data_IF_113903847127
#
_entry.id   IF_113903847127
#
_cell.length_a   1.000
_cell.length_b   1.000
_cell.length_c   1.000
_cell.angle_alpha   90.00
_cell.angle_beta   90.00
_cell.angle_gamma   90.00
#
_symmetry.space_group_name_H-M   'P 1'
#
loop_
_entity.id
_entity.type
_entity.pdbx_description
1 polymer ?
2 polymer ?
#
# COMPACT_ATOMS: atom_id res chain seq x y z
N UNK A 1 10.90 3.15 14.06
CA UNK A 1 10.37 3.53 12.74
C UNK A 1 9.35 4.64 12.87
N UNK A 2 9.10 5.36 11.77
CA UNK A 2 8.14 6.46 11.79
C UNK A 2 6.71 5.93 11.75
N UNK A 3 5.93 6.22 12.78
CA UNK A 3 4.56 5.74 12.81
C UNK A 3 3.60 6.80 12.30
N UNK A 4 2.60 6.37 11.54
CA UNK A 4 1.63 7.31 11.01
C UNK A 4 0.31 7.10 11.74
N UNK A 5 -0.38 8.18 12.07
CA UNK A 5 -1.64 8.08 12.80
C UNK A 5 -2.69 8.88 12.05
N UNK A 6 -3.79 8.23 11.68
CA UNK A 6 -4.84 8.93 10.96
C UNK A 6 -6.04 9.22 11.84
N UNK A 7 -6.56 10.44 11.73
CA UNK A 7 -7.73 10.83 12.51
C UNK A 7 -8.75 11.49 11.58
N UNK A 8 -10.03 11.16 11.76
CA UNK A 8 -10.43 10.14 12.72
C UNK A 8 -10.38 8.80 12.01
N UNK A 9 -11.08 7.80 12.52
CA UNK A 9 -11.01 6.49 11.88
C UNK A 9 -12.22 6.37 10.98
N UNK A 10 -13.25 7.17 11.26
CA UNK A 10 -14.47 7.12 10.45
C UNK A 10 -14.96 8.56 10.29
N UNK A 11 -15.57 8.89 9.16
CA UNK A 11 -16.02 10.26 8.94
C UNK A 11 -17.27 10.22 8.07
N UNK A 12 -18.25 11.05 8.37
CA UNK A 12 -19.47 11.11 7.57
C UNK A 12 -19.64 12.54 7.09
N UNK A 13 -19.74 12.73 5.78
CA UNK A 13 -19.81 14.07 5.21
C UNK A 13 -20.96 14.14 4.21
N UNK A 14 -21.57 15.31 4.04
CA UNK A 14 -22.69 15.47 3.11
C UNK A 14 -22.19 15.76 1.70
N UNK A 15 -22.95 15.31 0.71
CA UNK A 15 -22.59 15.52 -0.69
C UNK A 15 -22.35 16.98 -0.99
N UNK A 16 -21.25 17.26 -1.68
CA UNK A 16 -20.97 18.64 -2.04
C UNK A 16 -20.16 19.33 -0.95
N UNK A 17 -19.92 18.67 0.17
CA UNK A 17 -19.19 19.31 1.26
C UNK A 17 -17.73 18.92 1.19
N UNK A 18 -16.96 19.42 2.14
CA UNK A 18 -15.52 19.16 2.15
C UNK A 18 -15.16 18.11 3.20
N UNK A 19 -14.36 17.13 2.79
CA UNK A 19 -13.90 16.12 3.73
C UNK A 19 -12.41 16.35 3.93
N UNK A 20 -11.97 16.39 5.18
CA UNK A 20 -10.55 16.59 5.45
C UNK A 20 -10.06 15.40 6.26
N UNK A 21 -9.06 14.69 5.74
CA UNK A 21 -8.53 13.53 6.44
C UNK A 21 -7.12 13.82 6.90
N UNK A 22 -6.87 13.66 8.18
CA UNK A 22 -5.55 13.98 8.71
C UNK A 22 -4.63 12.78 8.90
N UNK A 23 -3.34 13.04 8.83
CA UNK A 23 -2.35 11.98 8.98
C UNK A 23 -1.15 12.58 9.70
N UNK A 24 -0.75 11.98 10.80
CA UNK A 24 0.34 12.55 11.59
C UNK A 24 1.49 11.56 11.58
N UNK A 25 2.67 12.05 11.30
CA UNK A 25 3.84 11.18 11.31
C UNK A 25 4.50 11.36 12.66
N UNK A 26 5.29 10.38 13.04
CA UNK A 26 5.86 10.41 14.38
C UNK A 26 7.13 11.21 14.25
N UNK A 27 7.73 11.14 13.07
CA UNK A 27 8.94 11.93 12.86
C UNK A 27 8.82 12.51 11.47
N UNK A 28 9.64 13.51 11.20
CA UNK A 28 9.57 14.24 9.94
C UNK A 28 9.88 13.33 8.76
N UNK A 29 9.16 13.55 7.67
CA UNK A 29 9.34 12.69 6.50
C UNK A 29 9.76 13.61 5.37
N UNK A 30 10.34 14.71 5.76
CA UNK A 30 10.79 15.65 4.74
C UNK A 30 12.23 15.30 4.38
N UNK A 31 12.66 15.73 3.20
CA UNK A 31 14.05 15.55 2.79
C UNK A 31 14.16 16.45 1.57
N UNK A 32 14.91 17.54 1.69
CA UNK A 32 15.21 18.40 0.53
C UNK A 32 13.96 19.08 0.04
N UNK A 33 13.09 19.42 0.97
CA UNK A 33 11.89 20.16 0.57
C UNK A 33 10.87 19.22 -0.04
N UNK A 34 11.06 17.93 0.12
CA UNK A 34 10.20 16.99 -0.57
C UNK A 34 9.62 16.13 0.53
N UNK A 35 8.32 16.19 0.68
CA UNK A 35 7.69 15.37 1.71
C UNK A 35 7.32 14.05 1.07
N UNK A 36 7.71 12.96 1.69
CA UNK A 36 7.52 11.66 1.06
C UNK A 36 6.24 11.02 1.60
N UNK A 37 5.12 11.70 1.45
CA UNK A 37 3.86 11.15 1.95
C UNK A 37 2.98 10.76 0.78
N UNK A 38 2.41 9.57 0.79
CA UNK A 38 1.57 9.15 -0.33
C UNK A 38 0.19 8.87 0.23
N UNK A 39 -0.82 8.86 -0.64
CA UNK A 39 -2.19 8.61 -0.20
C UNK A 39 -2.82 7.59 -1.15
N UNK A 40 -3.54 6.63 -0.58
CA UNK A 40 -4.17 5.59 -1.39
C UNK A 40 -5.65 5.50 -1.01
N UNK A 41 -6.46 4.99 -1.92
CA UNK A 41 -7.88 4.84 -1.67
C UNK A 41 -8.19 3.36 -1.82
N UNK A 42 -9.04 2.81 -0.98
CA UNK A 42 -9.37 1.39 -1.11
C UNK A 42 -10.86 1.17 -0.92
N UNK A 43 -11.49 0.65 -1.96
CA UNK A 43 -12.91 0.32 -1.90
C UNK A 43 -13.01 -1.17 -1.58
N UNK A 44 -14.11 -1.60 -0.96
CA UNK A 44 -14.31 -3.00 -0.58
C UNK A 44 -14.07 -3.96 -1.73
N UNK A 45 -13.38 -5.05 -1.43
CA UNK A 45 -13.13 -6.07 -2.45
C UNK A 45 -12.18 -5.58 -3.53
N UNK A 46 -11.35 -4.58 -3.25
CA UNK A 46 -10.48 -4.07 -4.31
C UNK A 46 -9.10 -3.75 -3.75
N UNK A 47 -8.05 -3.79 -4.57
CA UNK A 47 -6.71 -3.48 -4.07
C UNK A 47 -6.63 -1.96 -3.94
N UNK A 48 -5.69 -1.44 -3.15
CA UNK A 48 -5.60 0.00 -2.95
C UNK A 48 -5.25 0.73 -4.25
N UNK A 49 -5.62 2.00 -4.33
CA UNK A 49 -5.41 2.77 -5.55
C UNK A 49 -4.61 4.02 -5.18
N UNK A 50 -3.62 4.39 -5.98
CA UNK A 50 -2.80 5.56 -5.66
C UNK A 50 -3.52 6.85 -6.04
N UNK A 51 -3.54 7.81 -5.11
CA UNK A 51 -4.21 9.08 -5.36
C UNK A 51 -3.17 10.19 -5.50
N UNK A 52 -2.32 10.34 -4.48
CA UNK A 52 -1.33 11.42 -4.48
C UNK A 52 0.01 10.88 -3.99
N UNK A 53 1.10 11.34 -4.61
CA UNK A 53 2.43 10.93 -4.18
C UNK A 53 3.21 12.19 -3.87
N UNK A 54 4.22 12.05 -3.02
CA UNK A 54 5.09 13.18 -2.69
C UNK A 54 4.31 14.32 -2.08
N UNK A 55 3.27 13.97 -1.35
CA UNK A 55 2.48 14.94 -0.61
C UNK A 55 1.40 15.63 -1.42
N UNK A 56 1.70 16.09 -2.62
CA UNK A 56 0.75 17.00 -3.25
C UNK A 56 0.65 16.72 -4.73
N UNK A 57 1.23 15.63 -5.20
CA UNK A 57 1.17 15.39 -6.63
C UNK A 57 0.01 14.45 -6.93
N UNK A 58 -0.94 14.93 -7.70
CA UNK A 58 -2.09 14.12 -8.07
C UNK A 58 -1.66 13.20 -9.20
N UNK A 59 -1.92 11.92 -9.02
CA UNK A 59 -1.59 10.94 -10.05
C UNK A 59 -2.56 11.16 -11.20
N UNK A 60 -2.10 10.85 -12.40
CA UNK A 60 -2.90 11.11 -13.60
C UNK A 60 -4.14 10.25 -13.56
N UNK A 61 -5.25 10.84 -13.97
CA UNK A 61 -6.50 10.10 -13.98
C UNK A 61 -7.30 10.33 -12.71
N UNK A 62 -6.72 11.01 -11.73
CA UNK A 62 -7.43 11.24 -10.47
C UNK A 62 -8.11 12.60 -10.53
N UNK A 63 -9.40 12.68 -10.20
CA UNK A 63 -10.15 13.93 -10.26
C UNK A 63 -9.53 15.03 -9.41
N UNK A 64 -9.61 16.25 -9.93
CA UNK A 64 -8.97 17.39 -9.26
C UNK A 64 -9.66 17.80 -7.97
N UNK A 65 -10.75 17.13 -7.57
CA UNK A 65 -11.38 17.46 -6.30
C UNK A 65 -10.55 16.90 -5.15
N UNK A 66 -9.57 16.06 -5.46
CA UNK A 66 -8.70 15.51 -4.43
C UNK A 66 -7.44 16.37 -4.38
N UNK A 67 -6.95 16.67 -3.18
CA UNK A 67 -5.72 17.44 -3.06
C UNK A 67 -5.04 17.07 -1.76
N UNK A 68 -3.72 17.20 -1.71
CA UNK A 68 -3.01 16.85 -0.48
C UNK A 68 -2.08 17.99 -0.12
N UNK A 69 -1.87 18.22 1.17
CA UNK A 69 -1.00 19.31 1.59
C UNK A 69 -0.27 18.89 2.87
N UNK A 70 0.72 19.68 3.27
CA UNK A 70 1.42 19.39 4.52
C UNK A 70 2.93 19.26 4.33
N UNK A 71 3.65 19.22 5.46
CA UNK A 71 5.10 19.07 5.42
C UNK A 71 5.54 18.78 6.84
N UNK A 72 6.71 18.19 7.01
CA UNK A 72 7.21 17.91 8.35
C UNK A 72 6.55 16.66 8.89
N UNK A 73 5.53 16.84 9.73
CA UNK A 73 4.87 15.69 10.35
C UNK A 73 3.36 15.81 10.20
N UNK A 74 2.87 16.90 9.61
CA UNK A 74 1.41 17.06 9.51
C UNK A 74 0.93 17.06 8.07
N UNK A 75 -0.02 16.17 7.76
CA UNK A 75 -0.48 16.04 6.38
C UNK A 75 -2.00 15.87 6.36
N UNK A 76 -2.64 16.35 5.30
CA UNK A 76 -4.09 16.24 5.19
C UNK A 76 -4.42 15.89 3.75
N UNK A 77 -5.53 15.19 3.57
CA UNK A 77 -6.02 14.88 2.24
C UNK A 77 -7.35 15.60 2.21
N UNK A 78 -7.62 16.35 1.16
CA UNK A 78 -8.86 17.10 1.08
C UNK A 78 -9.66 16.66 -0.13
N UNK A 79 -10.96 16.52 0.07
CA UNK A 79 -11.85 16.19 -1.04
C UNK A 79 -12.93 17.24 -0.97
N UNK A 80 -13.05 18.03 -2.03
CA UNK A 80 -14.02 19.11 -2.03
C UNK A 80 -14.28 19.44 -3.50
N UNK A 81 -15.49 19.16 -3.99
CA UNK A 81 -16.57 18.63 -3.16
C UNK A 81 -16.63 17.10 -3.21
N UNK A 82 -17.09 16.52 -2.10
CA UNK A 82 -17.18 15.07 -2.01
C UNK A 82 -18.33 14.57 -2.87
N UNK A 83 -18.14 13.41 -3.50
CA UNK A 83 -19.18 12.81 -4.34
C UNK A 83 -19.50 11.43 -3.79
N UNK A 84 -20.46 10.73 -4.40
CA UNK A 84 -20.88 9.43 -3.89
C UNK A 84 -19.82 8.38 -4.11
N UNK A 85 -19.17 8.40 -5.27
CA UNK A 85 -18.12 7.42 -5.55
C UNK A 85 -16.92 7.60 -4.63
N UNK A 86 -16.91 8.63 -3.80
CA UNK A 86 -15.80 8.84 -2.90
C UNK A 86 -15.97 8.04 -1.61
N UNK A 87 -17.03 7.26 -1.48
CA UNK A 87 -17.18 6.45 -0.28
C UNK A 87 -16.13 5.36 -0.34
N UNK A 88 -15.21 5.35 0.62
CA UNK A 88 -14.15 4.36 0.61
C UNK A 88 -13.28 4.59 1.83
N UNK A 89 -12.16 3.88 1.91
CA UNK A 89 -11.25 4.02 3.04
C UNK A 89 -9.96 4.63 2.49
N UNK A 90 -9.34 5.54 3.23
CA UNK A 90 -8.15 6.22 2.70
C UNK A 90 -6.97 5.98 3.64
N UNK A 91 -5.79 5.72 3.10
CA UNK A 91 -4.61 5.45 3.93
C UNK A 91 -3.45 6.36 3.51
N UNK A 92 -2.66 6.83 4.47
CA UNK A 92 -1.46 7.59 4.12
C UNK A 92 -0.29 6.64 4.27
N UNK A 93 0.84 6.95 3.66
CA UNK A 93 1.99 6.04 3.73
C UNK A 93 3.23 6.89 3.55
N UNK A 94 4.28 6.66 4.32
CA UNK A 94 5.48 7.47 4.17
C UNK A 94 6.57 6.62 3.56
N UNK A 95 7.55 7.27 2.97
CA UNK A 95 8.58 6.52 2.28
C UNK A 95 9.89 7.22 2.57
N UNK A 96 9.99 7.75 3.76
CA UNK A 96 11.20 8.50 4.09
C UNK A 96 12.23 7.53 4.63
N UNK A 97 11.82 6.63 5.50
CA UNK A 97 12.81 5.75 6.12
C UNK A 97 12.26 4.34 6.04
N UNK A 98 13.05 3.39 6.53
CA UNK A 98 12.63 1.99 6.48
C UNK A 98 12.32 1.68 7.93
N UNK A 99 11.26 0.95 8.25
CA UNK A 99 10.41 0.33 7.25
C UNK A 99 9.39 1.31 6.73
N UNK A 100 8.82 0.99 5.59
CA UNK A 100 7.80 1.85 5.00
C UNK A 100 6.57 1.53 5.81
N UNK A 101 5.76 2.53 6.11
CA UNK A 101 4.65 2.31 7.03
C UNK A 101 3.41 3.04 6.52
N UNK A 102 2.25 2.52 6.92
CA UNK A 102 0.96 3.10 6.51
C UNK A 102 0.21 3.54 7.76
N UNK A 103 -0.75 4.44 7.59
CA UNK A 103 -1.54 4.89 8.73
C UNK A 103 -2.68 3.90 8.89
N UNK A 104 -3.42 4.02 9.98
CA UNK A 104 -4.48 3.05 10.26
C UNK A 104 -5.62 3.11 9.25
N UNK A 105 -5.81 4.25 8.60
CA UNK A 105 -6.87 4.32 7.59
C UNK A 105 -8.08 5.07 8.13
N UNK A 106 -8.83 5.70 7.24
CA UNK A 106 -10.02 6.44 7.66
C UNK A 106 -11.15 6.08 6.70
N UNK A 107 -12.26 5.61 7.23
CA UNK A 107 -13.40 5.25 6.39
C UNK A 107 -14.29 6.47 6.20
N UNK A 108 -14.58 6.83 4.96
CA UNK A 108 -15.42 8.00 4.68
C UNK A 108 -16.82 7.55 4.26
N UNK A 109 -17.84 8.15 4.84
CA UNK A 109 -19.22 7.81 4.52
C UNK A 109 -19.93 9.07 4.03
N UNK A 110 -20.82 8.90 3.06
CA UNK A 110 -21.54 10.05 2.51
C UNK A 110 -22.91 10.16 3.18
N UNK A 111 -23.29 11.37 3.58
CA UNK A 111 -24.58 11.60 4.20
C UNK A 111 -25.51 12.08 3.11
N UNK A 112 -26.65 11.41 2.96
CA UNK A 112 -27.63 11.81 1.96
C UNK A 112 -29.01 11.80 2.61
N UNK A 113 -30.06 11.88 1.79
CA UNK A 113 -31.42 11.91 2.31
C UNK A 113 -31.94 10.52 2.65
N UNK B 1 0.04 -0.05 -19.84
CA UNK B 1 -0.57 -0.55 -18.60
C UNK B 1 0.37 -1.51 -17.90
N UNK B 2 0.59 -1.28 -16.62
CA UNK B 2 1.45 -2.18 -15.86
C UNK B 2 0.58 -3.32 -15.35
N UNK B 3 1.12 -4.53 -15.32
CA UNK B 3 0.32 -5.68 -14.94
C UNK B 3 0.96 -6.58 -13.90
N UNK B 4 0.21 -6.83 -12.84
CA UNK B 4 0.72 -7.67 -11.77
C UNK B 4 -0.18 -8.88 -11.52
N UNK B 5 0.07 -9.96 -12.25
CA UNK B 5 -0.70 -11.19 -12.08
C UNK B 5 -0.20 -12.00 -10.89
N UNK B 6 -1.00 -12.12 -9.85
CA UNK B 6 -0.56 -12.90 -8.69
C UNK B 6 -1.06 -14.33 -8.78
N UNK B 7 -0.52 -15.22 -7.95
CA UNK B 7 -0.99 -16.61 -7.97
C UNK B 7 -2.38 -16.71 -7.38
N UNK B 8 -2.96 -17.89 -7.44
CA UNK B 8 -4.33 -18.05 -6.95
C UNK B 8 -4.42 -18.36 -5.45
N UNK B 9 -5.65 -18.50 -4.95
CA UNK B 9 -5.96 -18.71 -3.53
C UNK B 9 -5.41 -20.00 -2.95
N UNK B 10 -5.05 -19.96 -1.67
CA UNK B 10 -4.42 -21.10 -1.01
C UNK B 10 -5.02 -21.43 0.35
N UNK B 11 -5.11 -22.72 0.64
CA UNK B 11 -5.59 -23.16 1.94
C UNK B 11 -4.42 -23.96 2.47
N UNK B 12 -3.85 -23.55 3.58
CA UNK B 12 -2.73 -24.28 4.13
C UNK B 12 -2.91 -24.67 5.58
N UNK B 13 -2.35 -25.83 5.88
CA UNK B 13 -2.46 -26.37 7.23
C UNK B 13 -1.38 -25.73 8.06
N UNK B 14 -1.67 -25.42 9.33
CA UNK B 14 -0.71 -24.78 10.22
C UNK B 14 0.65 -25.45 10.19
N UNK B 15 1.68 -24.69 10.54
CA UNK B 15 3.02 -25.24 10.61
C UNK B 15 3.73 -25.39 9.27
N UNK B 16 3.02 -25.34 8.16
CA UNK B 16 3.73 -25.50 6.91
C UNK B 16 3.93 -24.16 6.24
N UNK B 17 4.21 -24.14 4.93
CA UNK B 17 4.54 -22.88 4.26
C UNK B 17 4.04 -22.80 2.82
N UNK B 18 3.52 -21.63 2.42
CA UNK B 18 3.07 -21.41 1.05
C UNK B 18 4.16 -20.66 0.30
N UNK B 19 3.96 -20.47 -1.01
CA UNK B 19 4.97 -19.77 -1.81
C UNK B 19 4.29 -19.07 -3.00
N UNK B 20 3.51 -18.01 -2.70
CA UNK B 20 2.80 -17.19 -3.71
C UNK B 20 3.82 -16.56 -4.69
N UNK B 21 3.28 -16.15 -5.84
CA UNK B 21 4.08 -15.50 -6.88
C UNK B 21 3.30 -14.30 -7.44
N UNK B 22 3.88 -13.69 -8.46
CA UNK B 22 3.33 -12.46 -9.01
C UNK B 22 4.11 -12.09 -10.28
N UNK B 23 3.52 -12.32 -11.44
CA UNK B 23 4.18 -12.02 -12.70
C UNK B 23 3.93 -10.59 -13.14
N UNK B 24 5.02 -9.92 -13.50
CA UNK B 24 4.93 -8.53 -13.92
C UNK B 24 5.03 -8.38 -15.44
N UNK B 25 4.63 -7.21 -15.92
CA UNK B 25 4.61 -6.94 -17.35
C UNK B 25 4.20 -5.49 -17.53
N UNK B 26 4.72 -4.84 -18.55
CA UNK B 26 4.23 -3.51 -18.88
C UNK B 26 5.35 -2.52 -18.64
N UNK B 27 6.54 -3.03 -18.37
CA UNK B 27 7.65 -2.15 -18.01
C UNK B 27 8.80 -3.11 -17.83
N UNK B 28 10.02 -2.59 -17.78
CA UNK B 28 11.18 -3.45 -17.56
C UNK B 28 11.21 -3.85 -16.10
N UNK B 29 11.32 -5.15 -15.88
CA UNK B 29 11.11 -5.73 -14.56
C UNK B 29 12.16 -5.24 -13.57
N UNK B 30 13.37 -5.04 -14.06
CA UNK B 30 14.46 -4.77 -13.13
C UNK B 30 14.54 -3.30 -12.78
N UNK B 31 13.69 -2.50 -13.38
CA UNK B 31 13.80 -1.07 -13.17
C UNK B 31 13.24 -0.71 -11.80
N UNK B 32 12.32 -1.49 -11.25
CA UNK B 32 11.67 -1.02 -10.03
C UNK B 32 11.61 -2.14 -9.00
N UNK B 33 11.51 -1.74 -7.74
CA UNK B 33 11.52 -2.69 -6.62
C UNK B 33 10.11 -3.28 -6.49
N UNK B 34 10.00 -4.48 -5.95
CA UNK B 34 8.69 -5.10 -5.79
C UNK B 34 8.48 -5.12 -4.28
N UNK B 35 7.36 -4.62 -3.83
CA UNK B 35 7.09 -4.50 -2.41
C UNK B 35 5.89 -5.40 -2.12
N UNK B 36 5.86 -6.00 -0.94
CA UNK B 36 4.75 -6.89 -0.58
C UNK B 36 3.99 -6.36 0.64
N UNK B 37 2.68 -6.64 0.71
CA UNK B 37 1.84 -6.10 1.79
C UNK B 37 0.79 -7.09 2.30
N UNK B 38 0.64 -7.15 3.61
CA UNK B 38 -0.35 -8.03 4.21
C UNK B 38 -1.58 -7.21 4.59
N UNK B 39 -2.66 -7.51 3.90
CA UNK B 39 -3.92 -6.87 4.14
C UNK B 39 -4.76 -7.84 4.94
N UNK B 40 -4.57 -7.86 6.26
CA UNK B 40 -5.33 -8.78 7.11
C UNK B 40 -6.82 -8.49 6.98
N UNK B 41 -7.66 -9.44 7.37
CA UNK B 41 -9.10 -9.26 7.19
C UNK B 41 -9.69 -8.06 7.93
N UNK B 42 -10.33 -7.16 7.17
CA UNK B 42 -11.13 -6.10 7.77
C UNK B 42 -10.22 -5.17 8.53
N UNK B 43 -9.09 -4.81 7.93
CA UNK B 43 -8.18 -3.92 8.62
C UNK B 43 -7.28 -3.17 7.66
N UNK B 44 -6.29 -2.50 8.23
CA UNK B 44 -5.38 -1.69 7.44
C UNK B 44 -4.21 -2.53 6.99
N UNK B 45 -3.41 -1.97 6.10
CA UNK B 45 -2.33 -2.75 5.49
C UNK B 45 -1.05 -2.80 6.31
N UNK B 46 -0.23 -3.80 6.01
CA UNK B 46 1.04 -3.98 6.72
C UNK B 46 2.15 -4.24 5.71
N UNK B 47 3.20 -3.45 5.74
CA UNK B 47 4.30 -3.66 4.79
C UNK B 47 5.08 -4.89 5.20
N UNK B 48 5.57 -5.64 4.22
CA UNK B 48 6.32 -6.84 4.55
C UNK B 48 7.78 -6.71 4.15
N UNK B 49 8.07 -6.09 3.02
CA UNK B 49 9.48 -6.00 2.63
C UNK B 49 9.56 -5.71 1.14
N UNK B 50 10.70 -5.24 0.66
CA UNK B 50 10.83 -4.97 -0.77
C UNK B 50 11.99 -5.80 -1.30
N UNK B 51 12.15 -5.83 -2.62
CA UNK B 51 13.29 -6.53 -3.19
C UNK B 51 13.65 -5.77 -4.45
N UNK B 52 14.94 -5.58 -4.66
CA UNK B 52 15.38 -5.03 -5.92
C UNK B 52 15.57 -6.24 -6.81
N UNK B 53 14.83 -6.31 -7.91
CA UNK B 53 14.87 -7.45 -8.83
C UNK B 53 16.16 -7.52 -9.64
N UNK B 54 16.95 -6.46 -9.59
CA UNK B 54 18.20 -6.41 -10.34
C UNK B 54 19.22 -7.28 -9.62
N UNK B 55 19.48 -7.03 -8.35
CA UNK B 55 20.63 -7.71 -7.75
C UNK B 55 20.10 -8.61 -6.67
N UNK B 56 18.80 -8.64 -6.55
CA UNK B 56 18.19 -9.60 -5.62
C UNK B 56 18.14 -9.01 -4.22
N UNK B 57 18.47 -7.73 -4.12
CA UNK B 57 18.67 -7.13 -2.79
C UNK B 57 17.35 -7.13 -2.05
N UNK B 58 17.38 -7.05 -0.73
CA UNK B 58 16.14 -7.29 -0.03
C UNK B 58 16.15 -6.52 1.27
N UNK B 59 14.98 -6.08 1.70
CA UNK B 59 14.91 -5.42 2.99
C UNK B 59 13.54 -5.72 3.55
N UNK B 60 13.49 -6.08 4.82
CA UNK B 60 12.24 -6.56 5.39
C UNK B 60 11.77 -5.67 6.53
N UNK B 61 10.49 -5.80 6.81
CA UNK B 61 9.92 -5.16 7.97
C UNK B 61 10.38 -6.18 8.98
N UNK B 62 10.65 -5.77 10.20
CA UNK B 62 11.15 -6.74 11.15
C UNK B 62 10.05 -7.61 11.70
N UNK B 63 8.81 -7.14 11.75
CA UNK B 63 7.74 -7.98 12.29
C UNK B 63 7.55 -9.20 11.40
N UNK B 64 8.05 -9.14 10.16
CA UNK B 64 7.89 -10.27 9.26
C UNK B 64 9.23 -10.91 8.93
N UNK B 65 10.29 -10.55 9.65
CA UNK B 65 11.60 -11.15 9.41
C UNK B 65 11.57 -12.60 9.87
N UNK B 66 12.01 -13.52 9.02
CA UNK B 66 12.04 -14.92 9.42
C UNK B 66 10.75 -15.62 9.04
N UNK B 67 9.75 -14.87 8.65
CA UNK B 67 8.49 -15.49 8.29
C UNK B 67 8.42 -15.45 6.78
N UNK B 68 8.66 -14.30 6.18
CA UNK B 68 8.55 -14.18 4.73
C UNK B 68 9.92 -13.98 4.08
N UNK B 69 10.13 -14.62 2.94
CA UNK B 69 11.38 -14.46 2.21
C UNK B 69 11.01 -14.07 0.79
N UNK B 70 11.66 -13.04 0.28
CA UNK B 70 11.31 -12.54 -1.04
C UNK B 70 12.29 -13.00 -2.08
N UNK B 71 11.78 -13.51 -3.17
CA UNK B 71 12.68 -13.80 -4.24
C UNK B 71 12.18 -13.42 -5.61
N UNK B 72 13.04 -13.53 -6.61
CA UNK B 72 12.77 -12.99 -7.93
C UNK B 72 13.38 -13.92 -8.97
N UNK B 73 12.83 -13.90 -10.19
CA UNK B 73 13.39 -14.65 -11.31
C UNK B 73 13.24 -13.77 -12.55
N UNK B 74 14.35 -13.17 -12.96
CA UNK B 74 14.32 -12.24 -14.08
C UNK B 74 13.87 -12.86 -15.39
N UNK B 75 14.44 -13.98 -15.82
CA UNK B 75 14.05 -14.58 -17.10
C UNK B 75 12.54 -14.67 -17.31
N UNK B 76 11.78 -14.88 -16.23
CA UNK B 76 10.33 -14.95 -16.37
C UNK B 76 9.63 -13.81 -15.65
N UNK B 77 10.36 -12.76 -15.28
CA UNK B 77 9.77 -11.58 -14.65
C UNK B 77 8.75 -11.89 -13.57
N UNK B 78 9.13 -12.70 -12.59
CA UNK B 78 8.17 -13.06 -11.55
C UNK B 78 8.82 -12.86 -10.20
N UNK B 79 8.06 -12.31 -9.26
CA UNK B 79 8.56 -12.10 -7.92
C UNK B 79 7.77 -13.03 -7.02
N UNK B 80 8.45 -13.89 -6.29
CA UNK B 80 7.73 -14.80 -5.43
C UNK B 80 8.07 -14.55 -3.98
N UNK B 81 7.12 -14.82 -3.11
CA UNK B 81 7.35 -14.68 -1.68
C UNK B 81 6.96 -15.95 -0.94
N UNK B 82 7.74 -16.32 0.07
CA UNK B 82 7.45 -17.54 0.82
C UNK B 82 7.16 -17.26 2.29
N UNK B 83 6.13 -17.92 2.81
CA UNK B 83 5.77 -17.73 4.21
C UNK B 83 5.83 -19.08 4.94
N UNK B 84 6.46 -19.10 6.12
CA UNK B 84 6.79 -20.39 6.72
C UNK B 84 6.34 -20.32 8.14
N UNK B 85 6.19 -21.47 8.79
CA UNK B 85 5.73 -21.50 10.17
C UNK B 85 4.33 -20.93 10.22
N UNK B 86 3.56 -21.18 9.16
CA UNK B 86 2.24 -20.57 9.05
C UNK B 86 1.34 -20.92 10.21
N UNK B 87 0.47 -19.98 10.58
CA UNK B 87 -0.42 -20.20 11.71
C UNK B 87 -1.68 -19.41 11.44
N UNK B 88 -2.71 -19.65 12.25
CA UNK B 88 -4.02 -18.99 12.14
C UNK B 88 -3.94 -17.50 11.88
N UNK B 89 -2.98 -16.84 12.49
CA UNK B 89 -2.88 -15.41 12.34
C UNK B 89 -2.29 -14.97 11.01
N UNK B 90 -1.67 -15.87 10.27
CA UNK B 90 -1.12 -15.51 8.98
C UNK B 90 -2.23 -15.44 7.93
N UNK B 91 -3.43 -15.89 8.27
CA UNK B 91 -4.55 -15.80 7.33
C UNK B 91 -4.78 -14.34 6.96
N UNK B 92 -4.57 -14.01 5.68
CA UNK B 92 -4.77 -12.63 5.22
C UNK B 92 -4.58 -12.52 3.71
N UNK B 93 -4.76 -11.32 3.17
CA UNK B 93 -4.57 -11.13 1.73
C UNK B 93 -3.21 -10.54 1.50
N UNK B 94 -2.48 -11.07 0.54
CA UNK B 94 -1.14 -10.58 0.33
C UNK B 94 -1.03 -9.96 -1.06
N UNK B 95 -0.60 -8.70 -1.13
CA UNK B 95 -0.44 -8.03 -2.42
C UNK B 95 1.05 -7.86 -2.76
N UNK B 96 1.36 -7.77 -4.05
CA UNK B 96 2.71 -7.43 -4.51
C UNK B 96 2.47 -6.09 -5.20
N UNK B 97 3.27 -5.06 -4.98
CA UNK B 97 3.05 -3.79 -5.63
C UNK B 97 4.43 -3.32 -6.07
N UNK B 98 4.50 -2.53 -7.14
CA UNK B 98 5.74 -2.12 -7.78
C UNK B 98 6.06 -0.75 -7.23
N UNK B 99 7.33 -0.42 -7.04
CA UNK B 99 7.68 0.84 -6.41
C UNK B 99 8.71 1.47 -7.32
N UNK B 100 8.47 2.69 -7.72
CA UNK B 100 9.39 3.31 -8.67
C UNK B 100 10.42 4.12 -7.92
N UNK B 101 11.58 3.54 -7.66
CA UNK B 101 12.57 4.24 -6.83
C UNK B 101 13.14 5.38 -7.66
N UNK B 102 13.34 5.13 -8.94
CA UNK B 102 14.02 6.13 -9.74
C UNK B 102 12.99 6.76 -10.67
N UNK B 103 11.76 6.81 -10.22
CA UNK B 103 10.74 7.32 -11.12
C UNK B 103 9.95 8.38 -10.40
N UNK B 104 9.86 8.29 -9.08
CA UNK B 104 9.13 9.36 -8.41
C UNK B 104 8.61 8.87 -7.08
N UNK B 105 8.87 7.62 -6.80
CA UNK B 105 8.77 7.19 -5.41
C UNK B 105 7.35 6.80 -5.05
N UNK B 106 6.67 6.09 -5.91
CA UNK B 106 5.30 5.75 -5.56
C UNK B 106 5.12 4.27 -5.81
N UNK B 107 4.24 3.66 -5.03
CA UNK B 107 3.84 2.28 -5.29
C UNK B 107 2.67 2.41 -6.24
N UNK B 108 3.00 2.38 -7.51
CA UNK B 108 2.01 2.80 -8.50
C UNK B 108 1.03 1.67 -8.75
N UNK B 109 1.49 0.47 -9.06
CA UNK B 109 0.52 -0.56 -9.43
C UNK B 109 0.59 -1.74 -8.51
N UNK B 110 -0.59 -2.12 -8.04
CA UNK B 110 -0.79 -3.28 -7.17
C UNK B 110 -1.39 -4.42 -7.97
N UNK B 111 -1.21 -5.61 -7.42
CA UNK B 111 -1.76 -6.79 -8.05
C UNK B 111 -3.10 -6.96 -7.38
N UNK B 112 -3.88 -7.94 -7.80
CA UNK B 112 -5.20 -8.08 -7.22
C UNK B 112 -5.14 -8.68 -5.83
N UNK B 113 -4.13 -9.48 -5.56
CA UNK B 113 -3.93 -9.98 -4.19
C UNK B 113 -4.08 -11.49 -4.16
N UNK B 114 -3.58 -12.13 -3.10
CA UNK B 114 -3.73 -13.58 -2.94
C UNK B 114 -4.36 -13.81 -1.56
N UNK B 115 -5.34 -14.71 -1.47
CA UNK B 115 -5.98 -15.00 -0.18
C UNK B 115 -5.44 -16.31 0.39
N UNK B 116 -4.69 -16.22 1.47
CA UNK B 116 -4.18 -17.43 2.09
C UNK B 116 -4.99 -17.74 3.33
N UNK B 117 -5.45 -18.97 3.43
CA UNK B 117 -6.19 -19.39 4.61
C UNK B 117 -5.38 -20.45 5.29
N UNK B 118 -5.09 -20.24 6.56
CA UNK B 118 -4.39 -21.23 7.37
C UNK B 118 -5.46 -21.84 8.26
N UNK B 119 -5.65 -23.15 8.16
CA UNK B 119 -6.69 -23.82 8.94
C UNK B 119 -6.59 -25.29 8.58
#
# INVERSE_FOLDING_TARGET
>A
DIVLTQFPGSLAVSLGQRATISCKASQRVDYDGVSYMNWYQQKPGQPPKLLINAASDLESGIPARFSGTGSGTDFTLNIHPVEEEDAATYYCQQSNYDPWTFGGGTKLEIKRA
>B
EIQLQQTGPELVQPGASVKISCKASGYSFTDYIMVWVKQSHGKGLEWIGNINPYHGRTAYNLKFKGKATLTVDKSSSTAFMQLNSLISEDSAVFYCVRKGYVEGGGLDYWGQGTSVIVS
#
